data_IF_927899268819
#
_entry.id   IF_927899268819
#
_cell.length_a   1.000
_cell.length_b   1.000
_cell.length_c   1.000
_cell.angle_alpha   90.00
_cell.angle_beta   90.00
_cell.angle_gamma   90.00
#
_symmetry.space_group_name_H-M   'P 1'
#
loop_
_entity.id
_entity.type
_entity.pdbx_description
1 polymer ?
#
# COMPACT_ATOMS: atom_id res chain seq x y z
N UNK A 1 -4.24 5.19 78.51
CA UNK A 1 -3.68 5.34 78.03
C UNK A 1 -2.90 4.27 76.77
N UNK A 2 -3.57 3.90 75.55
CA UNK A 2 -3.26 3.14 74.77
C UNK A 2 -4.35 3.26 73.51
N UNK A 3 -3.35 2.98 72.46
CA UNK A 3 -4.41 3.21 70.97
C UNK A 3 -4.95 4.24 70.28
N UNK A 4 -4.50 4.30 68.80
CA UNK A 4 -3.90 3.57 68.19
C UNK A 4 -4.20 4.27 66.60
N UNK A 5 -3.08 4.26 65.68
CA UNK A 5 -4.14 4.47 63.62
C UNK A 5 -3.51 5.57 63.56
N UNK A 6 -2.85 5.58 62.15
CA UNK A 6 -2.60 6.94 61.71
C UNK A 6 -1.44 6.98 60.69
N UNK A 7 -0.76 5.79 60.49
CA UNK A 7 0.36 6.00 59.31
C UNK A 7 -0.36 5.99 58.11
N UNK A 8 -0.97 7.14 57.26
CA UNK A 8 -0.74 7.43 55.87
C UNK A 8 -0.01 8.48 55.41
N UNK A 9 0.53 8.36 54.68
CA UNK A 9 0.28 9.66 53.95
C UNK A 9 1.82 9.42 53.29
N UNK A 10 1.92 9.23 52.23
CA UNK A 10 2.69 10.17 50.58
C UNK A 10 3.94 9.18 50.63
N UNK A 11 4.19 8.19 50.03
CA UNK A 11 5.21 7.23 49.25
C UNK A 11 5.50 8.21 48.21
N UNK A 12 6.39 8.87 48.41
CA UNK A 12 7.71 9.71 47.39
C UNK A 12 7.97 8.89 46.28
N UNK A 13 7.10 8.50 45.50
CA UNK A 13 7.80 8.12 44.02
C UNK A 13 8.66 9.05 43.42
N UNK A 14 9.67 8.42 42.99
CA UNK A 14 11.33 8.84 42.14
C UNK A 14 10.44 9.49 41.01
N UNK A 15 10.48 10.55 40.45
CA UNK A 15 10.44 10.99 39.49
C UNK A 15 11.31 11.33 38.38
N UNK A 16 12.14 10.72 37.34
CA UNK A 16 13.64 10.94 36.95
C UNK A 16 13.24 12.07 35.58
N UNK A 17 13.97 13.49 35.62
CA UNK A 17 13.60 14.41 35.13
C UNK A 17 14.74 13.47 33.58
N UNK A 18 14.49 13.81 32.60
CA UNK A 18 14.97 13.95 31.40
C UNK A 18 13.93 14.11 30.03
N UNK A 19 13.58 14.96 30.20
CA UNK A 19 12.86 15.61 28.80
C UNK A 19 14.10 16.06 27.88
N UNK A 20 14.79 15.88 26.99
CA UNK A 20 15.18 16.20 25.78
C UNK A 20 14.64 15.85 24.74
N UNK A 21 14.37 17.42 24.28
CA UNK A 21 14.56 17.94 22.62
C UNK A 21 14.08 16.93 21.60
N UNK A 22 13.06 17.26 20.88
CA UNK A 22 12.94 16.46 19.26
C UNK A 22 11.78 16.38 19.13
N UNK A 23 10.32 16.24 19.50
CA UNK A 23 9.45 16.26 18.48
C UNK A 23 8.58 17.65 18.27
N UNK A 24 8.97 18.68 17.62
CA UNK A 24 8.86 19.10 16.23
C UNK A 24 8.56 17.89 15.13
N UNK A 25 7.99 17.10 15.65
CA UNK A 25 6.97 16.21 14.34
C UNK A 25 5.98 16.87 13.73
N UNK A 26 6.66 17.66 12.69
CA UNK A 26 5.96 17.78 11.19
C UNK A 26 4.50 16.90 10.42
N UNK A 27 3.61 18.16 10.35
CA UNK A 27 2.48 17.43 10.35
C UNK A 27 2.12 16.42 8.89
N UNK A 28 2.31 14.71 9.15
CA UNK A 28 2.28 13.82 8.38
C UNK A 28 1.31 13.13 9.30
N UNK A 29 -0.03 13.83 9.73
CA UNK A 29 -0.88 12.54 10.27
C UNK A 29 -1.79 11.75 9.18
N UNK A 30 -0.88 11.13 8.50
CA UNK A 30 -1.18 9.87 7.95
C UNK A 30 -1.28 8.66 8.57
N UNK A 31 -2.51 9.01 9.33
CA UNK A 31 -3.06 7.91 10.12
C UNK A 31 -2.88 6.09 9.15
N UNK A 32 -2.39 5.36 9.90
CA UNK A 32 -2.41 3.91 9.41
C UNK A 32 -3.76 3.35 9.49
N UNK A 33 -5.16 4.44 9.78
CA UNK A 33 -6.45 3.84 10.02
C UNK A 33 -6.81 3.86 9.11
N UNK A 34 -6.46 4.83 8.30
CA UNK A 34 -7.13 4.65 6.68
C UNK A 34 -7.14 3.41 6.01
N UNK A 35 -6.12 2.95 6.08
CA UNK A 35 -6.05 1.64 5.08
C UNK A 35 -7.02 0.61 5.26
N UNK A 36 -7.63 0.76 5.93
CA UNK A 36 -8.67 -0.67 7.24
C UNK A 36 -9.81 -1.02 5.92
N UNK A 37 -9.89 0.46 4.96
CA UNK A 37 -11.54 -0.34 3.94
C UNK A 37 -11.08 -0.03 2.53
N UNK A 38 -9.57 -0.78 2.01
CA UNK A 38 -10.06 -0.54 0.40
C UNK A 38 -10.56 -2.29 0.07
N UNK A 39 -11.96 -2.42 0.13
CA UNK A 39 -12.22 -3.20 -0.13
C UNK A 39 -11.81 -4.24 -1.01
N UNK A 40 -11.84 -5.30 -1.36
CA UNK A 40 -11.03 -6.08 -2.84
C UNK A 40 -10.98 -5.24 -4.04
N UNK A 41 -12.05 -5.10 -4.47
CA UNK A 41 -12.36 -4.68 -5.70
C UNK A 41 -11.87 -3.18 -6.07
N UNK A 42 -11.82 -2.29 -4.85
CA UNK A 42 -10.59 -0.88 -5.41
C UNK A 42 -9.04 -1.36 -5.42
N UNK A 43 -8.39 -2.15 -4.61
CA UNK A 43 -7.10 -2.54 -4.78
C UNK A 43 -7.80 -3.36 -6.36
N UNK A 44 -8.10 -4.12 -6.90
CA UNK A 44 -8.10 -5.23 -7.98
C UNK A 44 -8.55 -3.53 -9.08
N UNK A 45 -9.30 -2.86 -9.24
CA UNK A 45 -9.34 -1.46 -9.71
C UNK A 45 -7.86 -0.78 -9.98
N UNK A 46 -7.19 -0.23 -8.86
CA UNK A 46 -5.81 -0.47 -9.20
C UNK A 46 -4.63 -1.01 -9.70
N UNK A 47 -5.03 -1.83 -9.52
CA UNK A 47 -4.17 -3.66 -10.13
C UNK A 47 -4.37 -3.04 -11.93
N UNK A 48 -5.93 -3.47 -12.27
CA UNK A 48 -5.84 -2.96 -13.44
C UNK A 48 -5.86 -1.99 -14.25
N UNK A 49 -5.63 -0.64 -13.73
CA UNK A 49 -5.78 0.34 -13.95
C UNK A 49 -3.82 0.92 -14.07
N UNK A 50 -2.97 0.23 -13.24
CA UNK A 50 -1.79 0.14 -13.12
C UNK A 50 -1.17 -1.10 -14.41
N UNK A 51 -1.85 -1.92 -14.54
CA UNK A 51 -1.44 -2.32 -15.56
C UNK A 51 -1.36 -2.08 -17.20
N UNK A 52 -2.81 -1.60 -17.61
CA UNK A 52 -3.20 -0.99 -18.74
C UNK A 52 -2.16 0.55 -18.37
N UNK A 53 -2.08 1.00 -17.89
CA UNK A 53 -0.66 2.09 -17.64
C UNK A 53 0.94 1.58 -18.20
N UNK A 54 1.25 0.47 -17.57
CA UNK A 54 2.46 -0.22 -17.69
C UNK A 54 2.35 -0.54 -19.10
N UNK A 55 1.43 -1.14 -19.81
CA UNK A 55 0.75 -1.86 -21.50
C UNK A 55 1.34 -0.92 -22.55
N UNK A 56 0.77 0.38 -22.07
CA UNK A 56 1.10 1.40 -23.19
C UNK A 56 2.44 1.54 -23.68
N UNK A 57 3.35 1.80 -22.92
CA UNK A 57 4.74 2.31 -23.28
C UNK A 57 5.18 0.99 -24.02
N UNK A 58 5.38 0.19 -23.40
CA UNK A 58 5.24 -1.72 -23.37
C UNK A 58 4.91 -1.56 -25.43
N UNK A 59 3.58 -1.02 -25.51
CA UNK A 59 3.05 -1.63 -26.88
C UNK A 59 3.88 -0.42 -27.91
N UNK A 60 3.91 0.85 -27.18
CA UNK A 60 4.61 1.79 -28.53
C UNK A 60 5.61 1.90 -28.41
N UNK A 61 6.97 1.41 -27.77
CA UNK A 61 8.13 0.61 -27.74
C UNK A 61 8.00 -0.35 -28.69
N UNK A 62 7.04 -1.67 -28.80
CA UNK A 62 7.11 -2.39 -29.69
C UNK A 62 6.78 -1.99 -30.84
N UNK A 63 5.81 -1.34 -31.46
CA UNK A 63 5.29 -0.77 -32.11
C UNK A 63 6.38 -0.11 -32.75
N UNK A 64 7.44 0.51 -32.32
CA UNK A 64 8.41 1.45 -32.93
C UNK A 64 10.00 0.61 -32.83
N UNK A 65 9.51 -0.76 -32.26
CA UNK A 65 10.68 -1.59 -32.94
C UNK A 65 10.41 -2.41 -33.94
N UNK A 66 8.83 -2.59 -34.14
CA UNK A 66 8.19 -3.30 -34.56
C UNK A 66 8.67 -3.71 -36.41
N UNK A 67 9.45 -2.64 -37.16
CA UNK A 67 9.94 -3.15 -38.25
C UNK A 67 11.87 -3.56 -38.48
N UNK A 68 11.73 -3.71 -37.07
CA UNK A 68 13.10 -4.58 -37.09
C UNK A 68 12.94 -5.85 -36.78
N UNK A 69 11.88 -6.27 -36.03
CA UNK A 69 11.76 -7.63 -35.38
C UNK A 69 10.69 -8.53 -36.70
N UNK A 70 10.39 -9.60 -36.36
CA UNK A 70 9.82 -10.95 -37.53
C UNK A 70 8.09 -10.36 -36.99
N UNK A 71 7.11 -10.42 -38.09
CA UNK A 71 5.96 -9.88 -38.13
C UNK A 71 5.67 -11.17 -37.27
N UNK A 72 5.66 -12.09 -36.51
CA UNK A 72 5.08 -12.79 -35.47
C UNK A 72 5.17 -12.52 -34.41
N UNK A 73 6.13 -11.53 -33.85
CA UNK A 73 6.53 -11.44 -32.79
C UNK A 73 5.08 -10.35 -32.06
N UNK A 74 4.71 -9.13 -33.05
CA UNK A 74 3.82 -8.13 -32.35
C UNK A 74 2.77 -8.96 -32.07
N UNK A 75 2.40 -9.90 -33.30
CA UNK A 75 1.04 -10.63 -32.96
C UNK A 75 0.80 -11.56 -31.59
N UNK A 76 2.26 -11.96 -31.48
CA UNK A 76 2.19 -12.75 -30.13
C UNK A 76 2.12 -12.03 -28.99
N UNK A 77 2.57 -10.84 -29.02
CA UNK A 77 2.47 -10.01 -27.87
C UNK A 77 1.08 -9.37 -27.48
N UNK A 78 0.27 -8.85 -28.79
CA UNK A 78 -0.96 -8.79 -29.11
C UNK A 78 -2.13 -9.87 -28.56
N UNK A 79 -1.44 -10.85 -28.72
CA UNK A 79 -2.24 -12.58 -28.29
C UNK A 79 -1.86 -12.60 -27.14
N UNK A 80 -0.85 -12.41 -26.37
CA UNK A 80 -0.46 -12.29 -24.55
C UNK A 80 -1.50 -11.32 -24.04
N UNK A 81 -1.52 -10.29 -24.54
CA UNK A 81 -1.75 -9.46 -23.88
C UNK A 81 -3.64 -9.44 -23.60
N UNK A 82 -4.05 -9.76 -24.70
CA UNK A 82 -5.33 -10.11 -24.77
C UNK A 82 -5.65 -11.61 -23.70
N UNK A 83 -4.87 -12.39 -23.42
CA UNK A 83 -5.29 -13.55 -22.88
C UNK A 83 -4.79 -13.26 -21.12
N UNK A 84 -3.60 -12.01 -20.86
CA UNK A 84 -3.55 -11.67 -19.46
C UNK A 84 -4.71 -10.73 -19.07
N UNK A 85 -5.67 -9.92 -20.27
CA UNK A 85 -6.92 -9.52 -19.85
C UNK A 85 -7.84 -9.99 -19.90
N UNK A 86 -8.46 -11.38 -20.66
CA UNK A 86 -9.07 -11.97 -20.34
C UNK A 86 -8.94 -12.89 -18.77
N UNK A 87 -7.64 -13.33 -18.57
CA UNK A 87 -7.60 -14.34 -17.26
C UNK A 87 -7.55 -12.81 -15.94
N UNK A 88 -7.25 -11.99 -16.02
CA UNK A 88 -8.16 -11.01 -15.12
C UNK A 88 -9.49 -10.75 -15.30
N UNK A 89 -10.12 -10.50 -16.21
CA UNK A 89 -11.41 -10.47 -16.42
C UNK A 89 -12.00 -11.87 -15.79
N UNK A 90 -12.07 -12.95 -15.48
CA UNK A 90 -12.11 -14.17 -15.21
C UNK A 90 -11.56 -14.00 -13.61
N UNK A 91 -10.72 -13.60 -13.03
CA UNK A 91 -10.43 -13.62 -11.77
C UNK A 91 -11.33 -12.70 -11.06
N UNK A 92 -12.22 -11.48 -12.36
CA UNK A 92 -12.38 -10.58 -11.64
C UNK A 92 -13.92 -10.96 -11.63
N UNK A 93 -14.98 -11.74 -12.62
CA UNK A 93 -15.54 -12.56 -12.38
C UNK A 93 -15.82 -13.75 -11.37
N UNK A 94 -14.75 -13.95 -11.00
CA UNK A 94 -14.71 -15.53 -9.99
C UNK A 94 -14.59 -14.90 -8.31
N UNK A 95 -15.19 -13.54 -8.35
CA UNK A 95 -14.82 -12.80 -6.66
C UNK A 95 -15.52 -12.09 -6.94
#
# INVERSE_FOLDING_TARGET
MRNSRGLAGAQKEYQPLSGPDRAVRSGTGFSGRQWRGIGAWKLLSLAVSFFVMMMKPIVLVLLNLAPFYEPSLPLCLLQFSLRALSDLELLVLLH
#
